data_IF_167834132063
#
_entry.id   IF_167834132063
#
_cell.length_a   1.000
_cell.length_b   1.000
_cell.length_c   1.000
_cell.angle_alpha   90.00
_cell.angle_beta   90.00
_cell.angle_gamma   90.00
#
_symmetry.space_group_name_H-M   'P 1'
#
loop_
_entity.id
_entity.type
_entity.pdbx_description
1 polymer ?
#
# COMPACT_ATOMS: atom_id res chain seq x y z
N UNK A 1 5.91 -19.50 -19.03
CA UNK A 1 4.96 -18.73 -19.42
C UNK A 1 5.42 -17.55 -19.22
N UNK A 2 5.27 -16.43 -19.89
CA UNK A 2 5.24 -15.23 -19.94
C UNK A 2 4.06 -13.94 -19.79
N UNK A 3 4.20 -13.37 -18.93
CA UNK A 3 2.81 -12.60 -18.52
C UNK A 3 3.19 -11.31 -17.90
N UNK A 4 2.43 -10.09 -18.23
CA UNK A 4 3.10 -9.11 -17.77
C UNK A 4 1.19 -8.36 -17.43
N UNK A 5 1.35 -7.82 -16.51
CA UNK A 5 0.46 -7.05 -15.65
C UNK A 5 0.14 -5.64 -16.18
N UNK A 6 -0.24 -4.59 -16.27
CA UNK A 6 -0.50 -3.24 -16.39
C UNK A 6 -1.56 -3.29 -15.12
N UNK A 7 -0.91 -2.22 -13.75
CA UNK A 7 -1.89 -1.68 -12.69
C UNK A 7 -1.33 -0.80 -12.04
N UNK A 8 -2.31 -0.51 -10.91
CA UNK A 8 -1.82 0.62 -9.92
C UNK A 8 -0.81 0.04 -8.81
N UNK A 9 -0.17 0.64 -8.90
CA UNK A 9 1.07 0.92 -7.63
C UNK A 9 0.81 0.85 -6.20
N UNK A 10 0.12 0.25 -5.81
CA UNK A 10 -0.52 0.69 -4.34
C UNK A 10 0.03 -0.19 -3.28
N UNK A 11 0.33 0.51 -2.16
CA UNK A 11 0.78 -0.17 -1.10
C UNK A 11 0.30 -0.18 0.46
N UNK A 12 -0.16 -1.45 0.84
CA UNK A 12 -1.40 -1.36 2.06
C UNK A 12 -0.38 -1.23 3.37
N UNK A 13 -0.81 -0.23 4.40
CA UNK A 13 -0.34 0.01 5.22
C UNK A 13 -1.26 -0.13 6.21
N UNK A 14 -1.15 -1.20 7.68
CA UNK A 14 -1.47 -1.66 8.15
C UNK A 14 -0.95 -1.14 9.83
N UNK A 15 -1.96 -0.74 10.32
CA UNK A 15 -1.56 -0.12 11.85
C UNK A 15 -2.55 -0.90 12.57
N UNK A 16 -1.95 -0.92 14.22
CA UNK A 16 -2.79 -1.56 15.10
C UNK A 16 -3.49 -0.19 16.12
N UNK A 17 -4.07 -0.20 16.45
CA UNK A 17 -4.97 0.97 17.16
C UNK A 17 -4.76 0.51 18.82
N UNK A 18 -4.72 1.16 19.77
CA UNK A 18 -4.73 0.40 20.99
C UNK A 18 -6.21 1.22 21.27
N UNK A 19 -6.74 2.01 21.07
CA UNK A 19 -8.44 2.61 21.12
C UNK A 19 -8.30 3.38 19.68
N UNK A 20 -9.95 3.69 19.58
CA UNK A 20 -10.95 4.28 18.85
C UNK A 20 -10.60 5.79 18.94
N UNK A 21 -10.08 6.29 19.95
CA UNK A 21 -9.84 7.97 19.82
C UNK A 21 -9.50 8.63 19.09
N UNK A 22 -8.23 7.67 18.43
CA UNK A 22 -7.20 8.72 17.43
C UNK A 22 -8.51 8.57 15.86
N UNK A 23 -9.16 7.51 15.77
CA UNK A 23 -10.04 7.75 14.98
C UNK A 23 -10.94 9.21 14.84
N UNK A 24 -11.73 9.28 15.85
CA UNK A 24 -12.12 10.61 16.03
C UNK A 24 -11.43 12.18 15.90
N UNK A 25 -10.03 12.01 16.32
CA UNK A 25 -8.90 12.68 16.42
C UNK A 25 -8.66 13.35 14.67
N UNK A 26 -8.89 12.13 13.67
CA UNK A 26 -8.30 12.31 12.20
C UNK A 26 -10.06 12.74 11.60
N UNK A 27 -10.98 12.50 12.41
CA UNK A 27 -12.52 12.58 11.29
C UNK A 27 -13.08 11.78 10.69
N UNK A 28 -12.63 10.25 10.90
CA UNK A 28 -12.77 9.10 10.22
C UNK A 28 -13.51 8.60 11.04
N UNK A 29 -14.78 8.20 10.34
CA UNK A 29 -15.65 7.65 11.50
C UNK A 29 -14.99 5.62 10.99
N UNK A 30 -15.38 5.51 12.27
CA UNK A 30 -15.28 3.29 12.10
C UNK A 30 -15.64 3.05 11.51
N UNK A 31 -15.00 1.54 10.56
CA UNK A 31 -15.43 1.01 9.51
C UNK A 31 -15.93 1.38 8.05
N UNK A 32 -15.59 2.67 8.13
CA UNK A 32 -15.37 3.47 6.73
C UNK A 32 -14.18 3.23 6.12
N UNK A 33 -14.67 3.30 4.79
CA UNK A 33 -13.69 3.42 3.92
C UNK A 33 -13.83 4.60 2.55
N UNK A 34 -12.71 5.72 3.01
CA UNK A 34 -12.69 6.94 2.81
C UNK A 34 -11.10 7.77 2.00
N UNK A 35 -11.80 7.86 0.51
CA UNK A 35 -11.20 8.38 -0.24
C UNK A 35 -10.08 10.07 0.21
N UNK A 36 -9.14 10.04 0.56
CA UNK A 36 -8.34 11.02 0.99
C UNK A 36 -7.45 11.63 0.32
N UNK A 37 -7.09 13.36 0.56
CA UNK A 37 -6.60 13.85 -0.32
C UNK A 37 -5.05 13.79 0.46
N UNK A 38 -3.77 14.52 -0.66
CA UNK A 38 -2.52 14.61 -0.16
C UNK A 38 -1.88 15.20 1.67
N UNK A 39 -2.79 15.94 1.42
CA UNK A 39 -2.91 17.10 3.06
C UNK A 39 -3.43 15.99 3.96
N UNK A 40 -4.28 15.67 4.18
CA UNK A 40 -5.54 14.36 4.91
C UNK A 40 -4.49 13.32 5.13
N UNK A 41 -4.28 12.96 4.18
CA UNK A 41 -2.51 11.51 4.32
C UNK A 41 -1.40 12.07 5.10
N UNK A 42 -0.95 12.98 4.93
CA UNK A 42 0.36 13.61 5.71
C UNK A 42 -0.22 14.15 7.12
N UNK A 43 -1.31 14.63 7.19
CA UNK A 43 -1.86 14.96 8.93
C UNK A 43 -1.88 13.48 9.37
N UNK A 44 -2.95 12.65 8.83
CA UNK A 44 -3.02 11.58 9.15
C UNK A 44 -1.84 10.13 9.36
N UNK A 45 -0.96 10.30 8.44
CA UNK A 45 0.80 9.90 8.64
C UNK A 45 1.61 10.34 10.16
N UNK A 46 1.11 11.95 10.16
CA UNK A 46 2.20 12.43 11.46
C UNK A 46 1.28 12.11 12.94
N UNK A 47 -0.36 11.86 12.52
CA UNK A 47 -1.00 11.25 13.98
C UNK A 47 -0.33 9.93 14.25
N UNK A 48 0.20 9.27 13.49
CA UNK A 48 0.04 8.07 13.33
C UNK A 48 1.56 7.63 13.72
N UNK A 49 2.18 8.60 13.28
CA UNK A 49 3.74 7.78 12.91
C UNK A 49 4.54 7.20 14.16
N UNK A 50 4.04 7.45 15.59
CA UNK A 50 4.17 6.71 16.36
C UNK A 50 3.86 4.77 16.80
N UNK A 51 2.77 4.74 15.85
CA UNK A 51 2.83 3.57 15.93
C UNK A 51 3.48 2.51 15.22
N UNK A 52 3.04 0.74 15.47
CA UNK A 52 3.72 -0.31 14.86
C UNK A 52 3.19 -0.29 13.37
N UNK A 53 3.74 -0.40 12.20
CA UNK A 53 3.08 -0.84 10.61
C UNK A 53 3.75 -1.85 10.12
N UNK A 54 3.41 -2.12 9.46
CA UNK A 54 3.47 -3.21 8.45
C UNK A 54 2.94 -3.10 7.04
N UNK A 55 3.71 -3.16 6.04
CA UNK A 55 3.63 -2.89 4.73
C UNK A 55 3.67 -4.42 4.19
N UNK A 56 2.52 -4.02 2.76
CA UNK A 56 2.50 -4.92 2.03
C UNK A 56 2.18 -4.46 0.40
N UNK A 57 3.19 -4.84 -0.49
CA UNK A 57 2.57 -4.72 -1.82
C UNK A 57 1.24 -4.97 -2.24
N UNK A 58 0.11 -4.54 -2.51
CA UNK A 58 -1.10 -4.51 -3.06
C UNK A 58 -1.48 -4.38 -4.04
N UNK A 59 -2.68 -4.26 -4.55
CA UNK A 59 -2.93 -4.03 -6.13
C UNK A 59 -3.60 -5.00 -6.71
N UNK A 60 -4.55 -5.48 -7.09
CA UNK A 60 -4.83 -6.78 -7.79
C UNK A 60 -4.43 -7.64 -8.68
N UNK A 61 -3.44 -6.58 -9.40
CA UNK A 61 -2.57 -6.61 -10.81
C UNK A 61 -1.44 -7.46 -10.15
N UNK A 62 -0.74 -6.34 -9.32
CA UNK A 62 0.11 -7.06 -8.54
C UNK A 62 0.18 -8.12 -7.88
N UNK A 63 -0.77 -8.11 -7.31
CA UNK A 63 -1.18 -9.89 -6.34
C UNK A 63 -0.95 -10.98 -7.63
N UNK A 64 -1.62 -10.71 -8.80
CA UNK A 64 -1.65 -11.40 -9.69
C UNK A 64 -0.04 -11.98 -9.98
N UNK A 65 0.87 -11.03 -10.26
CA UNK A 65 1.83 -11.37 -11.08
C UNK A 65 2.38 -12.29 -9.95
N UNK A 66 2.75 -11.27 -8.80
CA UNK A 66 3.26 -12.42 -7.47
C UNK A 66 3.15 -13.85 -7.50
N UNK A 67 1.64 -14.16 -7.47
CA UNK A 67 1.20 -15.30 -7.49
C UNK A 67 1.47 -16.57 -8.57
N UNK A 68 1.68 -15.74 -10.06
CA UNK A 68 2.49 -16.00 -11.21
C UNK A 68 3.51 -16.64 -11.02
N UNK A 69 4.65 -15.52 -10.55
CA UNK A 69 5.74 -15.51 -9.86
C UNK A 69 5.90 -16.77 -8.99
N UNK A 70 5.31 -17.11 -8.23
CA UNK A 70 5.28 -18.14 -7.19
C UNK A 70 5.10 -19.36 -7.71
N UNK A 71 4.27 -19.40 -8.60
CA UNK A 71 3.74 -20.88 -9.43
C UNK A 71 4.97 -20.80 -10.43
N UNK A 72 6.40 -20.17 -10.59
CA UNK A 72 7.00 -20.34 -11.51
C UNK A 72 6.73 -19.74 -12.79
N UNK A 73 6.21 -18.80 -13.26
CA UNK A 73 5.49 -18.18 -14.52
C UNK A 73 7.10 -16.94 -14.44
N UNK A 74 7.04 -16.17 -15.33
CA UNK A 74 7.76 -14.94 -15.91
C UNK A 74 7.00 -14.44 -15.57
N UNK A 75 6.88 -13.48 -14.41
CA UNK A 75 5.67 -12.36 -14.62
C UNK A 75 6.50 -10.61 -14.54
N UNK A 76 6.07 -10.24 -14.87
CA UNK A 76 6.28 -8.80 -15.40
C UNK A 76 5.20 -7.86 -15.09
N UNK A 77 5.46 -6.69 -13.80
CA UNK A 77 4.21 -5.24 -13.72
C UNK A 77 5.01 -4.14 -13.99
N UNK A 78 4.06 -3.86 -14.86
CA UNK A 78 4.16 -2.34 -15.34
C UNK A 78 3.11 -1.66 -14.43
N UNK A 79 3.72 -0.20 -13.98
CA UNK A 79 2.61 0.91 -13.21
C UNK A 79 3.45 2.04 -13.10
N UNK A 80 3.14 2.68 -11.82
CA UNK A 80 3.75 4.22 -11.85
C UNK A 80 3.83 4.35 -10.43
N UNK A 81 5.12 4.75 -9.59
CA UNK A 81 5.63 5.14 -8.29
C UNK A 81 6.10 6.95 -8.18
N UNK A 82 5.25 7.21 -7.05
CA UNK A 82 6.33 8.67 -6.53
C UNK A 82 7.84 8.01 -6.47
N UNK A 83 8.81 9.08 -6.68
CA UNK A 83 10.17 9.17 -5.97
C UNK A 83 10.03 9.50 -4.28
N UNK A 84 9.67 8.25 -3.62
CA UNK A 84 8.99 8.04 -2.03
C UNK A 84 9.59 6.93 -1.77
N UNK A 85 9.75 6.20 -0.45
CA UNK A 85 9.87 5.86 0.58
C UNK A 85 9.00 4.05 0.20
N UNK A 86 7.92 4.69 0.09
CA UNK A 86 7.05 3.70 -0.39
C UNK A 86 6.92 3.06 -1.68
N UNK A 87 7.00 4.02 -2.87
CA UNK A 87 7.67 3.17 -4.02
C UNK A 87 9.24 2.63 -4.15
N UNK A 88 9.78 3.21 -3.75
CA UNK A 88 10.96 2.04 -3.27
C UNK A 88 10.78 0.95 -2.58
N UNK A 89 10.27 0.87 -1.72
CA UNK A 89 9.33 -0.37 -1.03
C UNK A 89 8.57 -1.37 -1.85
N UNK A 90 8.06 -0.82 -2.72
CA UNK A 90 6.84 -1.47 -3.47
C UNK A 90 7.88 -1.96 -4.52
N UNK A 91 8.50 -1.35 -5.30
CA UNK A 91 10.01 -1.81 -6.34
C UNK A 91 10.48 -3.11 -5.48
N UNK A 92 11.24 -2.63 -4.04
CA UNK A 92 12.33 -3.69 -3.73
C UNK A 92 10.83 -5.51 -3.48
N UNK A 93 10.10 -4.86 -3.22
CA UNK A 93 9.17 -5.78 -2.83
C UNK A 93 8.65 -6.91 -4.18
N UNK A 94 8.51 -5.99 -5.49
CA UNK A 94 8.26 -7.06 -6.02
C UNK A 94 9.64 -7.76 -6.84
N UNK A 95 10.44 -7.47 -6.74
CA UNK A 95 12.18 -7.49 -6.92
C UNK A 95 11.97 -9.62 -6.36
N UNK A 96 12.03 -9.37 -5.12
CA UNK A 96 12.06 -10.22 -3.80
C UNK A 96 10.91 -11.38 -4.44
N UNK A 97 9.93 -10.55 -4.97
CA UNK A 97 8.84 -12.06 -5.33
C UNK A 97 9.15 -12.17 -6.98
N UNK A 98 10.40 -12.18 -7.44
CA UNK A 98 10.62 -12.66 -8.51
C UNK A 98 9.49 -12.09 -10.02
N UNK A 99 8.73 -10.62 -9.60
CA UNK A 99 8.15 -10.08 -10.62
C UNK A 99 9.35 -9.14 -11.32
N UNK A 100 9.81 -8.86 -12.53
CA UNK A 100 10.09 -7.96 -13.00
C UNK A 100 9.26 -6.58 -13.09
N UNK A 101 10.04 -5.83 -12.83
CA UNK A 101 8.94 -4.30 -12.72
C UNK A 101 9.74 -3.21 -13.56
N UNK A 102 8.72 -2.87 -13.95
CA UNK A 102 8.74 -1.63 -15.11
C UNK A 102 8.14 -0.21 -15.02
N UNK A 103 9.22 0.17 -14.00
CA UNK A 103 7.98 1.86 -13.03
C UNK A 103 8.07 2.84 -13.91
N UNK A 104 6.84 3.86 -14.05
CA UNK A 104 7.27 4.99 -14.61
C UNK A 104 7.62 6.01 -13.41
N UNK A 105 8.67 6.55 -12.97
CA UNK A 105 8.58 7.29 -11.43
C UNK A 105 8.73 8.87 -11.48
N UNK A 106 7.73 9.58 -10.38
CA UNK A 106 7.28 10.73 -10.60
C UNK A 106 7.83 11.19 -9.68
N UNK A 107 7.37 12.67 -9.82
CA UNK A 107 7.82 13.51 -7.94
C UNK A 107 6.56 13.48 -7.52
N UNK A 108 5.77 12.69 -7.67
CA UNK A 108 4.32 12.54 -7.30
C UNK A 108 3.99 11.40 -6.06
N UNK A 109 3.14 11.13 -5.17
CA UNK A 109 3.53 10.13 -3.94
C UNK A 109 2.90 9.09 -4.60
N UNK A 110 3.34 7.90 -4.07
CA UNK A 110 3.07 6.14 -4.22
C UNK A 110 1.45 6.38 -3.93
N UNK A 111 0.74 5.13 -4.59
CA UNK A 111 -0.22 4.83 -3.50
C UNK A 111 -0.26 3.94 -2.65
N UNK A 112 -1.21 4.45 -1.64
CA UNK A 112 -0.89 3.71 -0.36
C UNK A 112 -2.53 4.13 0.07
N UNK A 113 -3.06 2.71 0.50
CA UNK A 113 -4.58 2.30 1.68
C UNK A 113 -3.62 2.66 3.09
N UNK A 114 -4.16 2.99 4.17
CA UNK A 114 -3.85 3.11 5.33
C UNK A 114 -4.98 2.37 6.17
N UNK A 115 -4.50 1.02 6.62
CA UNK A 115 -6.00 0.29 7.32
C UNK A 115 -5.52 0.36 8.70
N UNK A 116 -6.38 1.26 9.58
CA UNK A 116 -6.42 1.08 11.16
C UNK A 116 -7.25 -0.36 11.64
N UNK A 117 -6.44 -0.98 12.52
CA UNK A 117 -7.17 -2.32 12.97
C UNK A 117 -7.53 -1.50 14.24
N UNK A 118 -8.95 -1.80 14.86
CA UNK A 118 -9.49 -1.29 16.18
C UNK A 118 -9.33 -2.49 16.86
N UNK A 119 -9.33 -2.50 18.59
CA UNK A 119 -8.91 -3.37 19.48
C UNK A 119 -9.57 -4.27 19.16
N UNK A 120 -11.02 -4.00 18.94
CA UNK A 120 -12.04 -5.33 18.29
C UNK A 120 -11.95 -5.98 16.97
N UNK A 121 -11.18 -5.69 16.22
CA UNK A 121 -10.66 -6.30 14.67
C UNK A 121 -11.28 -5.51 13.73
N UNK A 122 -11.87 -4.74 13.97
CA UNK A 122 -12.66 -3.69 13.06
C UNK A 122 -11.71 -3.06 12.15
N UNK A 123 -12.06 -2.82 10.81
CA UNK A 123 -10.91 -1.97 9.74
C UNK A 123 -11.67 -0.77 9.42
N UNK A 124 -10.46 0.11 8.91
CA UNK A 124 -11.09 1.70 8.65
C UNK A 124 -10.21 1.96 8.16
#
# INVERSE_FOLDING_TARGET
>A
MNTIGLGNALVDVLLRLENDDVLSEIGIQKGAMDMINREQMIAIRTTLAGLPRTQTPGGSVCNTMRSMSSLGANSGFIGKIGDDSIGGFYEDALEKAGVSSYFIKTDGLTGSCTVMISPDGERT
#
